data_IF_632104107429
#
_entry.id   IF_632104107429
#
_cell.length_a   1.000
_cell.length_b   1.000
_cell.length_c   1.000
_cell.angle_alpha   90.00
_cell.angle_beta   90.00
_cell.angle_gamma   90.00
#
_symmetry.space_group_name_H-M   'P 1'
#
loop_
_entity.id
_entity.type
_entity.pdbx_description
1 polymer ?
#
# COMPACT_ATOMS: atom_id res chain seq x y z
N UNK A 1 -12.67 -82.56 34.48
CA UNK A 1 -11.25 -81.90 35.52
C UNK A 1 -10.12 -81.35 34.13
N UNK A 2 -9.17 -80.44 34.81
CA UNK A 2 -8.57 -79.89 34.56
C UNK A 2 -9.20 -78.70 33.52
N UNK A 3 -8.12 -77.45 33.76
CA UNK A 3 -8.09 -75.88 34.17
C UNK A 3 -7.51 -75.44 32.58
N UNK A 4 -7.94 -74.52 32.74
CA UNK A 4 -7.75 -72.91 31.98
C UNK A 4 -5.96 -72.77 31.85
N UNK A 5 -5.56 -72.36 30.66
CA UNK A 5 -4.34 -71.33 30.84
C UNK A 5 -4.97 -69.92 30.41
N UNK A 6 -4.41 -69.37 31.74
CA UNK A 6 -4.19 -67.91 31.66
C UNK A 6 -3.02 -67.30 30.92
N UNK A 7 -3.84 -66.48 29.57
CA UNK A 7 -3.11 -65.96 28.83
C UNK A 7 -2.63 -64.51 29.03
N UNK A 8 -1.71 -64.06 29.87
CA UNK A 8 -1.57 -62.38 30.05
C UNK A 8 -1.59 -61.65 29.32
N UNK A 9 -2.73 -60.80 28.80
CA UNK A 9 -2.04 -59.81 27.97
C UNK A 9 -1.91 -58.30 28.37
N UNK A 10 -0.11 -58.30 28.24
CA UNK A 10 0.22 -57.08 28.72
C UNK A 10 -0.43 -56.16 28.03
N UNK A 11 -1.45 -55.05 28.39
CA UNK A 11 -1.76 -53.91 28.36
C UNK A 11 -0.73 -52.77 28.22
N UNK A 12 -0.32 -52.87 26.51
CA UNK A 12 1.02 -51.42 26.77
C UNK A 12 0.09 -50.29 26.59
N UNK A 13 0.44 -49.62 27.78
CA UNK A 13 0.04 -48.03 27.66
C UNK A 13 0.66 -47.37 26.26
N UNK A 14 -0.88 -47.40 25.32
CA UNK A 14 -0.45 -46.38 24.29
C UNK A 14 -1.23 -45.13 25.21
N UNK A 15 -0.40 -44.46 25.32
CA UNK A 15 -0.22 -42.63 25.72
C UNK A 15 -0.45 -42.30 24.26
N UNK A 16 -2.15 -42.15 24.21
CA UNK A 16 -2.57 -40.88 23.53
C UNK A 16 -2.68 -39.79 24.03
N UNK A 17 -1.68 -38.89 23.21
CA UNK A 17 -1.27 -37.46 23.86
C UNK A 17 -2.02 -36.58 22.96
N UNK A 18 -3.26 -36.10 23.92
CA UNK A 18 -4.19 -34.76 23.20
C UNK A 18 -3.68 -34.22 22.65
N UNK A 19 -3.23 -34.19 21.26
CA UNK A 19 -2.81 -32.62 21.16
C UNK A 19 -3.62 -31.14 21.22
N UNK A 20 -3.06 -30.19 22.21
CA UNK A 20 -3.54 -29.04 22.39
C UNK A 20 -3.81 -28.17 20.72
N UNK A 21 -4.79 -28.01 20.22
CA UNK A 21 -5.08 -27.30 19.48
C UNK A 21 -4.94 -25.64 19.80
N UNK A 22 -3.83 -24.71 19.79
CA UNK A 22 -3.95 -23.72 20.40
C UNK A 22 -4.35 -22.83 18.93
N UNK A 23 -5.52 -22.46 19.32
CA UNK A 23 -6.36 -21.62 17.72
C UNK A 23 -6.08 -20.28 18.10
N UNK A 24 -4.60 -20.19 17.56
CA UNK A 24 -4.09 -18.60 16.98
C UNK A 24 -5.25 -17.67 16.38
N UNK A 25 -5.89 -17.38 17.47
CA UNK A 25 -6.94 -15.65 17.30
C UNK A 25 -6.43 -14.63 16.44
N UNK A 26 -5.02 -14.27 15.86
CA UNK A 26 -4.63 -13.49 15.26
C UNK A 26 -5.95 -12.72 15.10
N UNK A 27 -6.09 -11.32 15.32
CA UNK A 27 -6.68 -10.11 14.97
C UNK A 27 -6.55 -10.01 13.79
N UNK A 28 -7.51 -10.18 12.58
CA UNK A 28 -6.79 -9.78 11.43
C UNK A 28 -6.98 -7.90 11.34
N UNK A 29 -6.27 -7.57 11.36
CA UNK A 29 -5.71 -5.79 11.37
C UNK A 29 -6.51 -5.88 9.55
N UNK A 30 -7.50 -5.73 9.73
CA UNK A 30 -7.39 -4.91 8.40
C UNK A 30 -7.11 -4.38 7.61
N UNK A 31 -6.53 -4.55 6.46
CA UNK A 31 -5.60 -3.98 5.55
C UNK A 31 -6.31 -3.22 4.88
N UNK A 32 -6.51 -1.63 4.90
CA UNK A 32 -7.18 -0.95 4.33
C UNK A 32 -6.48 -1.22 2.83
N UNK A 33 -8.75 -1.48 2.00
CA UNK A 33 -7.94 -1.84 0.65
C UNK A 33 -7.99 -0.65 -0.52
N UNK A 34 -7.38 -0.23 -1.61
CA UNK A 34 -7.88 0.35 -2.76
C UNK A 34 -9.18 0.89 -2.54
N UNK A 35 -9.46 1.79 -2.28
CA UNK A 35 -11.14 2.27 -1.85
C UNK A 35 -11.64 2.55 -3.88
N UNK A 36 -11.78 1.14 -4.63
CA UNK A 36 -12.14 1.33 -5.75
C UNK A 36 -13.25 0.11 -6.01
N UNK A 37 -14.74 0.03 -6.13
CA UNK A 37 -15.01 -0.88 -6.35
C UNK A 37 -14.98 -1.81 -7.96
N UNK A 38 -15.62 -2.83 -7.99
CA UNK A 38 -15.80 -3.65 -9.12
C UNK A 38 -16.54 -3.28 -10.01
N UNK A 39 -17.73 -2.55 -9.90
CA UNK A 39 -18.64 -1.80 -10.37
C UNK A 39 -17.91 -0.37 -10.91
N UNK A 40 -17.45 0.42 -10.32
CA UNK A 40 -16.40 1.77 -10.54
C UNK A 40 -15.14 0.96 -11.99
N UNK A 41 -14.27 0.01 -11.57
CA UNK A 41 -13.64 -0.76 -12.38
C UNK A 41 -14.13 -0.85 -14.04
N UNK A 42 -15.35 -1.40 -14.11
CA UNK A 42 -16.15 -2.03 -15.07
C UNK A 42 -16.66 -0.48 -15.70
N UNK A 43 -17.23 0.32 -15.01
CA UNK A 43 -17.59 1.50 -15.86
C UNK A 43 -16.20 2.42 -16.32
N UNK A 44 -15.33 2.42 -15.62
CA UNK A 44 -14.41 3.09 -16.63
C UNK A 44 -13.37 2.25 -16.92
N UNK A 45 -13.80 0.90 -17.77
CA UNK A 45 -13.32 0.60 -18.59
C UNK A 45 -11.54 -0.29 -17.91
N UNK A 46 -11.74 -0.72 -16.49
CA UNK A 46 -10.24 -0.96 -16.26
C UNK A 46 -9.62 -0.49 -15.16
N UNK A 47 -8.90 -1.37 -14.38
CA UNK A 47 -8.63 -0.57 -12.89
C UNK A 47 -8.04 0.93 -12.80
N UNK A 48 -7.19 0.86 -13.52
CA UNK A 48 -6.09 2.09 -13.58
C UNK A 48 -7.07 3.22 -13.85
N UNK A 49 -7.75 3.56 -14.93
CA UNK A 49 -8.86 4.26 -15.24
C UNK A 49 -9.98 4.60 -13.83
N UNK A 50 -10.25 3.87 -13.20
CA UNK A 50 -11.41 3.80 -12.13
C UNK A 50 -10.45 4.30 -10.68
N UNK A 51 -9.44 4.37 -10.83
CA UNK A 51 -8.12 4.99 -9.37
C UNK A 51 -8.10 6.52 -9.89
N UNK A 52 -7.66 6.24 -11.23
CA UNK A 52 -7.34 8.15 -11.72
C UNK A 52 -8.85 8.70 -11.45
N UNK A 53 -10.50 8.23 -11.55
CA UNK A 53 -11.81 8.88 -11.80
C UNK A 53 -11.51 8.70 -10.31
N UNK A 54 -11.32 7.74 -8.93
CA UNK A 54 -11.21 8.43 -7.93
C UNK A 54 -10.23 9.38 -7.39
N UNK A 55 -9.22 9.10 -7.38
CA UNK A 55 -8.10 10.49 -7.60
C UNK A 55 -8.93 12.43 -7.83
N UNK A 56 -9.12 11.70 -9.26
CA UNK A 56 -9.91 13.09 -9.86
C UNK A 56 -10.52 13.98 -8.48
N UNK A 57 -11.40 13.00 -8.36
CA UNK A 57 -12.57 13.49 -7.79
C UNK A 57 -12.23 13.58 -6.25
N UNK A 58 -11.16 13.19 -5.68
CA UNK A 58 -10.75 13.34 -4.34
C UNK A 58 -10.46 14.64 -4.37
N UNK A 59 -10.49 15.74 -2.95
CA UNK A 59 -10.55 17.01 -3.40
C UNK A 59 -8.82 17.50 -2.51
N UNK A 60 -8.96 17.03 -1.69
CA UNK A 60 -7.71 17.04 -0.79
C UNK A 60 -5.98 16.04 -1.10
N UNK A 61 -5.08 17.11 -1.66
CA UNK A 61 -3.37 16.45 -1.44
C UNK A 61 -3.49 15.25 -0.47
N UNK A 62 -4.20 14.71 1.01
CA UNK A 62 -3.77 13.94 1.86
C UNK A 62 -3.88 12.49 0.99
N UNK A 63 -6.01 13.01 0.73
CA UNK A 63 -6.34 11.72 0.11
C UNK A 63 -6.23 11.33 -1.45
N UNK A 64 -5.69 12.62 -1.72
CA UNK A 64 -5.36 11.80 -3.14
C UNK A 64 -4.09 10.80 -2.86
N UNK A 65 -3.11 11.56 -2.65
CA UNK A 65 -1.99 10.35 -1.84
C UNK A 65 -2.14 9.06 -1.15
N UNK A 66 -3.50 9.55 -0.19
CA UNK A 66 -3.85 8.28 0.47
C UNK A 66 -4.25 7.34 -0.42
N UNK A 67 -5.24 7.30 -1.90
CA UNK A 67 -5.64 6.36 -2.61
C UNK A 67 -4.23 5.59 -3.05
N UNK A 68 -3.68 6.79 -3.72
CA UNK A 68 -2.14 6.39 -4.37
C UNK A 68 -1.66 5.34 -3.30
N UNK A 69 -1.43 5.47 -1.78
CA UNK A 69 -0.70 4.76 -1.06
C UNK A 69 -1.18 3.26 -1.46
N UNK A 70 -2.86 3.22 -1.52
CA UNK A 70 -3.61 1.78 -1.10
C UNK A 70 -3.77 1.19 -2.61
N UNK A 71 -3.71 1.90 -3.84
CA UNK A 71 -3.90 1.77 -4.84
C UNK A 71 -2.77 1.57 -5.95
N UNK A 72 -1.45 1.43 -5.45
CA UNK A 72 -0.29 1.24 -6.14
C UNK A 72 -0.21 -0.37 -7.20
N UNK A 73 -0.08 0.72 -8.83
CA UNK A 73 -0.18 -0.66 -9.59
C UNK A 73 0.96 -1.94 -9.74
N UNK A 74 2.24 -0.92 -8.93
CA UNK A 74 3.37 -1.90 -8.91
C UNK A 74 4.16 -1.50 -10.46
N UNK A 75 3.55 -0.38 -11.14
CA UNK A 75 4.19 -0.69 -12.98
C UNK A 75 4.30 1.30 -13.21
N UNK A 76 4.78 1.69 -14.01
CA UNK A 76 4.81 2.69 -14.97
C UNK A 76 3.07 3.21 -14.84
N UNK A 77 2.20 2.44 -14.59
CA UNK A 77 0.81 3.53 -14.71
C UNK A 77 0.80 4.35 -13.34
N UNK A 78 2.12 3.92 -12.31
CA UNK A 78 1.70 4.72 -11.02
C UNK A 78 1.98 6.33 -11.31
N UNK A 79 2.83 6.48 -12.58
CA UNK A 79 3.18 8.27 -13.22
C UNK A 79 2.14 8.86 -12.89
N UNK A 80 0.82 8.29 -13.95
CA UNK A 80 0.20 9.19 -13.69
C UNK A 80 -0.75 9.57 -12.08
N UNK A 81 -0.76 8.57 -11.23
CA UNK A 81 -0.93 8.84 -10.05
C UNK A 81 -0.56 9.68 -9.35
N UNK A 82 0.92 9.98 -9.75
CA UNK A 82 1.69 10.39 -8.93
C UNK A 82 1.28 12.20 -9.63
N UNK A 83 1.64 12.09 -10.88
CA UNK A 83 1.17 13.54 -11.37
C UNK A 83 -0.25 14.09 -10.90
N UNK A 84 -0.99 13.36 -10.56
CA UNK A 84 -2.51 14.05 -9.74
C UNK A 84 -2.63 13.78 -8.16
N UNK A 85 -1.56 13.36 -7.69
CA UNK A 85 -0.73 14.03 -6.31
C UNK A 85 -0.52 15.15 -6.50
N UNK A 86 0.52 15.26 -7.12
CA UNK A 86 0.83 16.84 -7.51
C UNK A 86 0.17 17.88 -7.82
N UNK A 87 -0.42 17.32 -8.57
CA UNK A 87 -1.43 18.56 -9.18
C UNK A 87 -2.53 19.42 -7.66
N UNK A 88 -2.67 18.42 -6.86
CA UNK A 88 -3.79 18.55 -5.92
C UNK A 88 -2.34 19.38 -4.49
N UNK A 89 -1.83 18.49 -3.98
CA UNK A 89 -0.44 19.01 -3.39
C UNK A 89 0.47 20.43 -4.10
N UNK A 90 0.83 20.54 -4.74
CA UNK A 90 1.82 21.70 -5.36
C UNK A 90 1.03 23.03 -5.30
N UNK A 91 -0.10 23.37 -5.43
CA UNK A 91 -0.66 24.68 -5.35
C UNK A 91 -1.20 25.40 -4.18
N UNK A 92 -1.00 24.58 -3.06
CA UNK A 92 -0.90 24.69 -1.36
C UNK A 92 0.42 25.53 -0.72
N UNK A 93 1.16 25.13 -1.42
CA UNK A 93 2.69 25.60 -0.63
C UNK A 93 3.57 26.12 -1.91
N UNK A 94 3.58 25.86 -3.29
CA UNK A 94 4.78 26.27 -4.62
C UNK A 94 4.60 27.56 -4.60
N UNK A 95 3.03 28.34 -4.83
CA UNK A 95 3.25 29.96 -4.97
C UNK A 95 3.42 30.93 -4.09
N UNK A 96 3.61 30.37 -2.46
CA UNK A 96 4.10 31.27 -1.53
C UNK A 96 5.44 30.60 -0.94
N UNK A 97 6.10 29.76 -1.88
CA UNK A 97 7.08 28.81 -1.45
C UNK A 97 8.38 29.79 -1.43
N UNK A 98 9.29 30.07 -0.99
CA UNK A 98 10.59 30.43 -0.84
C UNK A 98 11.46 29.84 -1.43
N UNK A 99 12.53 30.51 -1.68
CA UNK A 99 13.38 29.84 -2.97
C UNK A 99 14.04 28.59 -2.53
N UNK A 100 14.31 28.64 -1.34
CA UNK A 100 15.43 27.66 -0.31
C UNK A 100 13.98 26.77 -0.24
N UNK A 101 12.98 26.61 -0.24
CA UNK A 101 11.64 26.01 -0.44
C UNK A 101 11.77 25.44 -1.59
N UNK A 102 11.45 25.84 -2.46
CA UNK A 102 11.48 25.45 -4.13
C UNK A 102 12.79 24.63 -4.50
N UNK A 103 14.43 25.05 -3.68
CA UNK A 103 15.11 24.09 -4.70
C UNK A 103 15.37 22.98 -3.81
N UNK A 104 14.88 23.07 -2.28
CA UNK A 104 14.56 21.86 -0.97
C UNK A 104 13.31 20.44 -1.53
N UNK A 105 12.37 21.04 -2.51
CA UNK A 105 11.48 20.24 -3.06
C UNK A 105 12.17 19.50 -4.25
N UNK A 106 12.25 20.48 -5.56
CA UNK A 106 13.04 20.03 -6.16
C UNK A 106 13.88 18.71 -6.28
N UNK A 107 15.09 19.37 -5.38
CA UNK A 107 16.10 18.13 -4.65
C UNK A 107 15.50 16.84 -3.90
N UNK A 108 13.98 16.77 -3.72
CA UNK A 108 13.42 15.38 -3.13
C UNK A 108 12.55 15.10 -4.23
N UNK A 109 12.55 15.79 -4.84
CA UNK A 109 12.06 15.00 -6.63
C UNK A 109 13.40 14.10 -6.95
N UNK A 110 14.19 15.02 -7.63
CA UNK A 110 15.81 14.80 -8.05
C UNK A 110 16.06 13.22 -7.74
N UNK A 111 15.87 12.92 -5.81
CA UNK A 111 16.30 12.09 -5.41
C UNK A 111 15.38 10.98 -5.30
N UNK A 112 14.00 11.11 -5.86
CA UNK A 112 13.07 9.73 -5.98
C UNK A 112 13.60 9.43 -7.48
N UNK A 113 13.81 10.10 -8.74
CA UNK A 113 14.23 9.66 -9.70
C UNK A 113 15.42 9.19 -9.90
N UNK A 114 15.96 9.01 -9.14
CA UNK A 114 17.43 7.96 -8.87
C UNK A 114 16.78 6.95 -8.69
N UNK A 115 15.86 6.41 -8.56
CA UNK A 115 15.12 4.94 -7.96
C UNK A 115 15.28 4.21 -9.60
N UNK A 116 14.70 5.17 -10.44
CA UNK A 116 14.53 4.57 -11.77
C UNK A 116 15.17 4.82 -12.77
N UNK A 117 16.27 5.44 -12.51
CA UNK A 117 17.80 5.88 -12.93
C UNK A 117 18.30 4.80 -12.62
N UNK A 118 18.77 4.28 -11.92
CA UNK A 118 19.78 2.92 -11.25
C UNK A 118 18.99 2.04 -11.36
N UNK A 119 17.52 1.55 -11.57
CA UNK A 119 17.36 0.23 -11.81
C UNK A 119 15.95 0.17 -13.09
N UNK A 120 16.28 -0.95 -13.39
CA UNK A 120 15.53 -1.07 -14.73
C UNK A 120 13.69 -2.14 -14.51
N UNK A 121 12.73 -1.79 -15.13
CA UNK A 121 11.33 -2.04 -15.02
C UNK A 121 10.44 -1.55 -14.43
N UNK A 122 9.67 -1.70 -14.80
CA UNK A 122 7.62 -0.94 -14.36
C UNK A 122 7.55 -0.70 -12.69
N UNK A 123 8.60 -1.67 -11.79
CA UNK A 123 8.32 -1.89 -10.24
C UNK A 123 9.26 -0.81 -9.80
N UNK A 124 10.39 -0.47 -10.41
CA UNK A 124 10.89 0.57 -10.00
C UNK A 124 10.73 2.25 -10.53
N UNK A 125 9.70 2.58 -11.71
CA UNK A 125 9.49 3.25 -11.62
C UNK A 125 8.19 3.87 -11.28
N UNK A 126 7.06 2.54 -10.37
CA UNK A 126 6.30 2.58 -9.55
C UNK A 126 6.68 3.12 -7.89
N UNK A 127 7.62 2.96 -7.82
CA UNK A 127 8.56 3.31 -6.74
C UNK A 127 9.15 5.03 -6.79
N UNK A 128 9.58 5.37 -7.96
CA UNK A 128 9.94 6.26 -8.30
C UNK A 128 8.62 7.34 -8.24
N UNK A 129 7.53 7.49 -8.71
CA UNK A 129 6.12 7.90 -8.80
C UNK A 129 5.68 8.00 -7.41
N UNK A 130 5.56 7.09 -6.87
CA UNK A 130 5.42 6.87 -4.76
C UNK A 130 6.33 7.76 -4.28
N UNK A 131 7.78 7.48 -4.42
CA UNK A 131 8.06 8.70 -3.66
C UNK A 131 8.37 10.20 -4.34
N UNK A 132 8.13 10.22 -5.64
CA UNK A 132 7.61 12.04 -5.73
C UNK A 132 6.65 12.48 -5.42
N UNK A 133 5.11 11.80 -5.66
CA UNK A 133 3.73 11.83 -4.86
C UNK A 133 4.11 12.22 -3.40
N UNK A 134 4.55 11.49 -2.57
CA UNK A 134 5.13 11.72 -1.10
C UNK A 134 5.99 12.89 -0.86
N UNK A 135 6.56 13.13 -1.55
CA UNK A 135 7.63 14.63 -1.74
C UNK A 135 6.34 15.58 -2.19
N UNK A 136 5.80 15.75 -2.92
CA UNK A 136 4.94 16.74 -3.08
C UNK A 136 3.55 16.94 -1.76
N UNK A 137 3.49 15.81 -1.10
CA UNK A 137 2.31 15.32 -0.15
C UNK A 137 3.08 16.15 0.83
N UNK A 138 4.61 15.72 1.62
CA UNK A 138 4.77 15.85 2.42
C UNK A 138 5.24 17.86 2.83
N UNK A 139 5.87 18.38 1.68
CA UNK A 139 5.81 19.49 1.14
C UNK A 139 4.33 20.90 1.36
N UNK A 140 3.63 19.67 1.10
CA UNK A 140 2.37 20.71 1.26
C UNK A 140 1.79 20.43 2.78
N UNK A 141 1.90 19.61 3.28
CA UNK A 141 1.66 19.45 4.71
C UNK A 141 2.94 20.49 5.45
N UNK A 142 3.80 21.10 5.23
CA UNK A 142 4.76 20.87 6.38
C UNK A 142 4.79 22.99 5.63
N UNK A 143 4.30 23.25 4.38
CA UNK A 143 4.47 24.53 3.81
C UNK A 143 3.14 24.89 3.16
N UNK A 144 2.32 24.18 3.57
CA UNK A 144 1.20 24.47 2.82
C UNK A 144 -0.25 25.20 3.43
N UNK A 145 -1.20 25.74 3.04
CA UNK A 145 -2.12 25.52 3.97
C UNK A 145 -2.84 24.73 4.49
N UNK A 146 -3.85 24.30 5.10
CA UNK A 146 -4.75 23.05 5.99
C UNK A 146 -5.75 22.84 4.84
N UNK A 147 -6.14 21.64 4.29
CA UNK A 147 -7.31 20.82 3.54
C UNK A 147 -8.43 21.29 3.93
#
# INVERSE_FOLDING_TARGET
MQPLPHGRVRFRHSLVAIGLFVACSAPALAAEQCPVSEAAISKAGGLHQAIIAAMKTEFSCEGAYRILELCQLGSSGDNAFSSIVLSKCEPRFLPKALPATKAAYEKARAKCDKIAEKNEGSMYQSQAAICIARSGRDFARKYGTKS
#
